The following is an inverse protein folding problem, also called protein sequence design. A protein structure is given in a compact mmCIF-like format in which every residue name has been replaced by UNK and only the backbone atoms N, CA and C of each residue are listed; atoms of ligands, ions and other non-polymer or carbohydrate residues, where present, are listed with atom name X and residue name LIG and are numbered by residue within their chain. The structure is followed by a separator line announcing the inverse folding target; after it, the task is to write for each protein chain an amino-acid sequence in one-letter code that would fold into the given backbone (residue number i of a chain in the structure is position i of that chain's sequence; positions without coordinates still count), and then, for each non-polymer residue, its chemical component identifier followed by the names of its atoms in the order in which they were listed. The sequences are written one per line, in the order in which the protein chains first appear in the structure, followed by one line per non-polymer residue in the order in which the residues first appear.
data_IF_785381982577
#
_entry.id   IF_785381982577
#
_cell.length_a   1.000
_cell.length_b   1.000
_cell.length_c   1.000
_cell.angle_alpha   90.00
_cell.angle_beta   90.00
_cell.angle_gamma   90.00
#
_symmetry.space_group_name_H-M   'P 1'
#
loop_
_entity.id
_entity.type
_entity.pdbx_description
1 polymer ?
#
# COMPACT_ATOMS: atom_id res chain seq x y z
N UNK A 1 -14.17 -27.13 -5.64
CA UNK A 1 -13.91 -26.19 -4.75
C UNK A 1 -13.48 -25.11 -5.92
N UNK A 2 -14.37 -24.35 -5.98
CA UNK A 2 -13.85 -22.67 -6.88
C UNK A 2 -12.75 -22.27 -5.63
N UNK A 3 -11.48 -22.18 -5.51
CA UNK A 3 -10.77 -21.25 -4.50
C UNK A 3 -11.58 -19.79 -4.82
N UNK A 4 -11.92 -19.59 -3.55
CA UNK A 4 -11.94 -17.76 -3.23
C UNK A 4 -11.31 -16.75 -4.10
N UNK A 5 -10.93 -16.42 -5.44
CA UNK A 5 -10.42 -15.03 -5.58
C UNK A 5 -10.25 -14.54 -4.52
N UNK A 6 -9.59 -13.60 -3.92
CA UNK A 6 -9.67 -12.00 -3.79
C UNK A 6 -10.53 -10.93 -4.77
N UNK A 7 -11.29 -10.41 -3.98
CA UNK A 7 -12.22 -9.38 -4.67
C UNK A 7 -12.15 -7.84 -4.40
N UNK A 8 -12.28 -6.91 -4.83
CA UNK A 8 -13.04 -5.73 -4.67
C UNK A 8 -14.51 -5.46 -5.46
N UNK A 9 -15.16 -4.75 -4.74
CA UNK A 9 -16.34 -4.65 -4.64
C UNK A 9 -16.55 -3.26 -5.55
N UNK A 10 -17.14 -2.96 -6.60
CA UNK A 10 -17.55 -1.77 -6.99
C UNK A 10 -19.11 -1.38 -6.35
N UNK A 11 -19.40 -0.62 -5.93
CA UNK A 11 -20.91 -0.01 -5.32
C UNK A 11 -21.18 1.31 -5.85
N UNK A 12 -22.90 1.52 -6.64
CA UNK A 12 -23.50 2.56 -6.28
C UNK A 12 -23.64 3.42 -5.59
N UNK A 13 -23.72 3.62 -4.71
CA UNK A 13 -23.71 4.59 -3.71
C UNK A 13 -25.58 4.76 -3.58
N UNK A 14 -25.88 5.92 -4.54
CA UNK A 14 -27.28 6.40 -4.83
C UNK A 14 -27.95 4.96 -4.56
N UNK A 15 -27.83 3.46 -4.96
CA UNK A 15 -28.85 2.77 -5.27
C UNK A 15 -28.54 1.62 -4.45
N UNK A 16 -27.23 2.37 -3.33
CA UNK A 16 -26.53 0.76 -2.74
C UNK A 16 -26.88 -0.65 -3.50
N UNK A 17 -26.07 -0.85 -4.71
CA UNK A 17 -25.78 -1.79 -5.54
C UNK A 17 -24.75 -2.23 -6.00
N UNK A 18 -23.71 -3.30 -5.78
CA UNK A 18 -22.72 -3.62 -6.40
C UNK A 18 -22.98 -3.70 -8.22
N UNK A 19 -22.04 -2.57 -8.62
CA UNK A 19 -22.05 -2.57 -10.12
C UNK A 19 -21.01 -3.51 -10.78
N UNK A 20 -20.01 -3.89 -9.63
CA UNK A 20 -18.76 -4.38 -10.41
C UNK A 20 -18.12 -4.99 -9.79
N UNK A 21 -16.66 -6.01 -10.15
CA UNK A 21 -16.02 -6.34 -9.01
C UNK A 21 -14.48 -6.42 -10.01
N UNK A 22 -13.63 -6.24 -9.23
CA UNK A 22 -12.48 -6.65 -9.11
C UNK A 22 -11.62 -7.67 -8.76
N UNK A 23 -11.20 -8.81 -9.53
CA UNK A 23 -10.47 -9.93 -9.24
C UNK A 23 -9.33 -9.57 -9.01
N UNK A 24 -8.45 -10.52 -7.61
CA UNK A 24 -7.42 -10.56 -8.05
C UNK A 24 -6.30 -11.84 -7.82
N UNK A 25 -5.11 -12.50 -8.19
CA UNK A 25 -4.64 -12.84 -8.14
C UNK A 25 -4.47 -13.44 -6.83
N UNK A 26 -5.23 -13.55 -5.90
CA UNK A 26 -4.84 -13.34 -4.47
C UNK A 26 -5.91 -14.29 -3.49
N UNK A 27 -5.72 -14.73 -2.50
CA UNK A 27 -6.77 -15.51 -1.67
C UNK A 27 -7.27 -14.17 -0.79
N UNK A 28 -6.97 -13.19 -0.83
CA UNK A 28 -7.29 -11.94 0.46
C UNK A 28 -6.94 -10.55 -0.16
N UNK A 29 -7.94 -10.10 -0.02
CA UNK A 29 -7.27 -8.21 0.35
C UNK A 29 -7.08 -8.06 1.81
N UNK A 30 -6.13 -7.08 2.02
CA UNK A 30 -5.90 -7.03 3.59
C UNK A 30 -6.28 -4.93 3.71
N UNK A 31 -6.63 -4.44 2.74
CA UNK A 31 -6.29 -2.88 2.88
C UNK A 31 -6.65 -2.22 0.98
N UNK A 32 -6.68 -1.52 1.32
CA UNK A 32 -7.06 -0.87 -0.07
C UNK A 32 -7.13 1.04 0.18
N UNK A 33 -6.38 1.70 -0.65
CA UNK A 33 -5.70 2.79 -0.53
C UNK A 33 -6.43 3.66 -2.03
N UNK A 34 -6.96 5.08 -1.77
CA UNK A 34 -7.05 5.47 -3.48
C UNK A 34 -6.33 6.66 -3.51
N UNK A 35 -5.42 7.11 -4.66
CA UNK A 35 -4.37 8.42 -4.81
C UNK A 35 -5.61 9.24 -4.57
N UNK A 36 -4.89 10.37 -4.34
CA UNK A 36 -4.80 12.05 -4.05
C UNK A 36 -5.96 12.57 -5.24
N UNK A 37 -5.67 12.27 -6.03
CA UNK A 37 -6.50 12.40 -7.12
C UNK A 37 -7.91 11.48 -7.82
N UNK A 38 -7.92 10.07 -7.34
CA UNK A 38 -9.13 9.26 -7.23
C UNK A 38 -9.28 8.68 -8.28
N UNK A 39 -7.98 8.83 -9.01
CA UNK A 39 -7.73 7.60 -10.66
C UNK A 39 -7.14 6.39 -10.38
N UNK A 40 -6.24 6.33 -9.19
CA UNK A 40 -5.75 4.71 -9.33
C UNK A 40 -6.37 4.26 -7.54
N UNK A 41 -6.53 2.95 -7.33
CA UNK A 41 -6.72 2.44 -6.16
C UNK A 41 -5.43 1.49 -5.81
N UNK A 42 -4.77 1.68 -4.67
CA UNK A 42 -3.70 0.71 -4.19
C UNK A 42 -4.45 -0.32 -3.69
N UNK A 43 -4.31 -2.15 -3.62
CA UNK A 43 -5.04 -3.02 -3.24
C UNK A 43 -3.87 -3.56 -2.24
N UNK A 44 -3.49 -3.95 -1.44
CA UNK A 44 -2.47 -4.86 -0.37
C UNK A 44 -2.96 -6.73 -0.75
N UNK A 45 -2.77 -6.98 -1.59
CA UNK A 45 -3.92 -8.67 -0.98
C UNK A 45 -2.43 -9.34 -0.19
N UNK A 46 -3.03 -10.56 0.15
CA UNK A 46 -2.14 -11.51 1.14
C UNK A 46 -1.11 -11.43 0.79
N UNK A 47 0.12 -10.68 -0.48
CA UNK A 47 1.54 -11.12 -0.98
C UNK A 47 1.59 -10.26 -1.76
N UNK A 48 0.75 -9.01 -2.40
CA UNK A 48 1.31 -8.54 -3.69
C UNK A 48 0.58 -7.00 -3.16
N UNK A 49 1.49 -5.89 -3.84
CA UNK A 49 0.79 -4.40 -4.32
C UNK A 49 0.06 -4.43 -5.43
N UNK A 50 -1.12 -4.06 -6.06
CA UNK A 50 -1.52 -3.86 -6.48
C UNK A 50 -2.04 -2.55 -7.42
N UNK A 51 -1.91 -1.87 -8.29
CA UNK A 51 -2.31 -0.57 -8.54
C UNK A 51 -3.49 -1.33 -9.63
N UNK A 52 -5.07 -0.45 -9.31
CA UNK A 52 -5.94 -0.52 -9.66
C UNK A 52 -6.11 0.33 -10.77
N UNK A 53 -6.80 0.41 -12.17
CA UNK A 53 -7.30 2.31 -12.77
C UNK A 53 -8.70 2.05 -12.22
N UNK A 54 -9.39 3.30 -11.60
CA UNK A 54 -10.78 3.31 -11.35
C UNK A 54 -11.28 3.69 -12.21
N UNK A 55 -11.28 4.06 -13.04
CA UNK A 55 -12.17 4.34 -14.60
C UNK A 55 -12.33 3.57 -15.50
N UNK A 56 -11.35 2.78 -15.58
CA UNK A 56 -11.29 1.02 -16.19
C UNK A 56 -11.70 0.10 -15.51
N UNK A 57 -12.25 0.43 -14.28
CA UNK A 57 -11.67 -0.74 -13.16
C UNK A 57 -10.92 -2.48 -13.53
N UNK A 58 -9.60 -1.94 -13.84
CA UNK A 58 -8.43 -2.51 -14.29
C UNK A 58 -7.34 -3.05 -13.35
N UNK A 59 -7.18 -3.87 -13.19
CA UNK A 59 -5.76 -4.14 -12.33
C UNK A 59 -4.50 -3.57 -13.50
N UNK A 60 -3.46 -2.31 -13.63
CA UNK A 60 -2.41 -2.43 -14.59
C UNK A 60 -1.56 -2.85 -13.82
N UNK A 61 -0.77 -3.07 -12.64
CA UNK A 61 0.37 -3.78 -12.16
C UNK A 61 0.61 -4.17 -11.21
N UNK A 62 1.04 -4.75 -10.74
CA UNK A 62 1.45 -5.83 -9.35
C UNK A 62 2.55 -5.75 -9.24
N UNK A 63 3.12 -6.11 -7.76
CA UNK A 63 4.36 -5.96 -7.56
C UNK A 63 4.08 -7.11 -6.36
N UNK A 64 5.06 -8.10 -5.97
CA UNK A 64 5.20 -9.37 -4.94
C UNK A 64 5.81 -8.36 -3.95
N UNK A 65 5.92 -9.13 -2.74
CA UNK A 65 6.11 -8.34 -1.77
C UNK A 65 6.77 -9.35 -0.81
N UNK A 66 5.55 -9.87 0.28
CA UNK A 66 6.34 -10.87 0.64
C UNK A 66 4.72 -11.53 1.06
N UNK A 67 4.72 -13.03 1.61
CA UNK A 67 3.38 -13.40 2.43
C UNK A 67 3.18 -12.88 3.35
N UNK A 68 2.08 -12.04 3.76
CA UNK A 68 1.46 -12.17 5.67
C UNK A 68 1.45 -10.50 5.14
N UNK A 69 1.08 -9.59 4.47
CA UNK A 69 0.98 -8.81 4.63
C UNK A 69 0.05 -8.02 5.52
N UNK A 70 -0.10 -6.84 6.00
CA UNK A 70 -1.19 -5.92 6.27
C UNK A 70 -2.10 -4.90 6.05
N UNK A 71 -1.13 -4.05 5.94
CA UNK A 71 -1.57 -2.59 6.26
C UNK A 71 -0.88 -1.95 5.48
N UNK A 72 -1.47 -0.87 4.10
CA UNK A 72 -1.08 0.22 3.47
C UNK A 72 -0.94 1.51 4.07
N UNK A 73 -0.16 2.32 3.73
CA UNK A 73 -0.15 3.51 3.66
C UNK A 73 0.59 3.73 2.67
N UNK A 74 0.02 5.20 2.30
CA UNK A 74 0.56 5.78 0.65
C UNK A 74 0.71 7.31 1.43
N UNK A 75 2.06 7.76 0.84
CA UNK A 75 2.60 9.40 0.90
C UNK A 75 1.68 10.53 0.19
N UNK A 76 1.45 11.79 0.84
CA UNK A 76 0.48 12.81 0.68
C UNK A 76 1.03 13.46 -0.91
N UNK A 77 1.89 12.74 -1.55
CA UNK A 77 2.65 13.01 -2.48
C UNK A 77 2.70 11.77 -3.83
N UNK A 78 2.09 10.83 -2.99
CA UNK A 78 1.83 9.69 -4.22
C UNK A 78 2.99 8.97 -4.47
N UNK A 79 4.16 9.35 -4.00
CA UNK A 79 5.60 8.74 -5.30
C UNK A 79 5.51 7.78 -3.83
N UNK A 80 5.37 7.02 -2.31
CA UNK A 80 5.77 6.38 -2.00
C UNK A 80 4.45 5.22 -1.26
N UNK A 81 4.30 3.93 -1.41
CA UNK A 81 3.78 3.22 -0.26
C UNK A 81 4.27 1.88 0.78
N UNK A 82 3.99 1.95 1.57
CA UNK A 82 4.47 1.62 2.78
C UNK A 82 3.02 0.44 3.32
N UNK A 83 3.80 -0.73 3.12
CA UNK A 83 3.16 -2.05 3.36
C UNK A 83 3.79 -2.64 4.60
N UNK A 84 2.86 -2.82 5.17
CA UNK A 84 3.04 -3.81 6.47
C UNK A 84 3.55 -5.44 6.03
N UNK A 85 4.30 -5.72 6.56
CA UNK A 85 4.70 -7.11 5.36
C UNK A 85 5.74 -7.58 6.34
N UNK A 86 6.31 -8.98 5.63
CA UNK A 86 7.36 -9.87 6.43
C UNK A 86 8.55 -10.17 5.89
N UNK A 87 9.78 -10.21 6.57
CA UNK A 87 10.71 -10.82 5.97
C UNK A 87 10.80 -12.16 5.53
N UNK A 88 11.04 -12.51 4.27
CA UNK A 88 10.61 -13.93 3.56
C UNK A 88 11.25 -14.70 4.50
N UNK A 89 12.66 -15.12 4.80
CA UNK A 89 13.26 -15.99 5.76
C UNK A 89 13.56 -15.79 7.30
N UNK A 90 13.41 -14.84 7.94
CA UNK A 90 13.26 -14.76 8.73
C UNK A 90 12.24 -14.12 9.77
N UNK A 91 10.72 -14.08 9.14
CA UNK A 91 9.42 -14.03 9.56
C UNK A 91 9.61 -13.15 10.17
N UNK A 92 10.36 -11.86 10.39
CA UNK A 92 10.13 -10.57 11.12
C UNK A 92 9.23 -9.55 10.53
N UNK A 93 8.20 -8.77 11.39
CA UNK A 93 7.18 -7.53 10.83
C UNK A 93 7.87 -6.74 10.66
N UNK A 94 7.95 -6.13 9.51
CA UNK A 94 8.57 -4.81 8.70
C UNK A 94 7.54 -3.91 8.10
N UNK A 95 7.95 -3.18 7.64
CA UNK A 95 7.04 -2.21 6.41
C UNK A 95 8.11 -1.94 5.41
N UNK A 96 7.77 -2.68 4.32
CA UNK A 96 8.04 -2.54 2.77
C UNK A 96 7.99 -1.15 2.52
N UNK A 97 8.86 -0.85 1.67
CA UNK A 97 8.78 0.60 1.42
C UNK A 97 9.01 0.50 -0.45
N UNK A 98 7.82 1.28 -1.03
CA UNK A 98 7.69 0.85 -2.30
C UNK A 98 7.34 2.46 -3.09
N UNK A 99 8.34 2.46 -4.18
CA UNK A 99 8.30 3.26 -4.72
C UNK A 99 7.37 3.14 -6.49
N UNK A 100 6.41 4.30 -6.02
CA UNK A 100 5.14 3.93 -6.95
C UNK A 100 4.92 4.45 -8.67
N UNK A 101 6.38 5.16 -8.63
CA UNK A 101 6.51 6.12 -10.00
C UNK A 101 7.17 4.44 -10.82
N UNK A 102 8.50 4.20 -9.93
CA UNK A 102 9.41 3.35 -10.78
C UNK A 102 8.55 1.42 -10.54
N UNK A 103 7.80 1.68 -9.63
CA UNK A 103 7.04 0.57 -9.20
C UNK A 103 7.86 -1.11 -8.92
N UNK A 104 8.85 -0.65 -8.20
CA UNK A 104 9.66 -1.65 -7.22
C UNK A 104 9.63 -1.04 -6.08
N UNK A 105 10.21 -2.00 -4.79
CA UNK A 105 10.22 -2.49 -3.44
C UNK A 105 11.80 -1.31 -3.36
N UNK A 106 12.09 -0.48 -2.62
CA UNK A 106 12.94 -0.05 -2.57
C UNK A 106 14.22 -0.07 -0.75
N UNK A 107 13.26 -0.86 -0.20
CA UNK A 107 13.71 -0.56 0.99
C UNK A 107 12.80 -1.40 2.14
N UNK A 108 13.04 -2.02 3.31
CA UNK A 108 12.01 -2.67 4.53
C UNK A 108 13.01 -1.75 5.69
N UNK A 109 11.96 -1.32 6.88
CA UNK A 109 11.86 -0.90 7.65
C UNK A 109 11.78 -1.52 8.72
N UNK A 110 12.93 -1.85 9.52
CA UNK A 110 12.35 -2.77 10.92
C UNK A 110 12.29 -1.88 12.38
N UNK A 111 11.96 -3.32 13.13
CA UNK A 111 11.47 -3.05 14.48
C UNK A 111 10.32 -2.53 14.99
N UNK A 112 9.37 -3.00 13.60
CA UNK A 112 7.78 -3.12 13.83
C UNK A 112 7.06 -4.48 14.68
N UNK A 113 5.96 -4.38 15.39
CA UNK A 113 5.49 -5.38 15.68
C UNK A 113 4.08 -5.24 14.74
N UNK A 114 4.13 -6.01 14.06
CA UNK A 114 2.99 -6.44 13.50
C UNK A 114 1.69 -4.85 12.94
N UNK A 115 2.21 -4.05 12.35
CA UNK A 115 1.44 -2.68 12.00
C UNK A 115 0.33 -3.24 11.91
N UNK A 116 -0.81 -2.08 12.49
CA UNK A 116 -1.96 -2.14 12.34
C UNK A 116 -2.28 -1.39 11.01
N UNK A 117 -2.26 -0.32 11.06
CA UNK A 117 -2.46 0.88 10.37
C UNK A 117 -1.19 1.73 9.91
N UNK A 118 -0.92 2.35 8.87
CA UNK A 118 0.08 3.60 8.87
C UNK A 118 -0.84 4.15 7.90
N UNK A 119 -0.45 5.82 8.58
CA UNK A 119 -1.11 6.79 8.45
C UNK A 119 0.05 7.93 8.24
N UNK A 120 -0.28 8.83 7.20
CA UNK A 120 0.95 9.98 7.25
C UNK A 120 0.38 11.37 7.48
N UNK A 121 1.33 12.55 8.03
CA UNK A 121 1.09 14.29 8.41
C UNK A 121 2.19 14.50 7.89
N UNK A 122 1.68 15.69 7.24
CA UNK A 122 2.79 16.67 6.70
C UNK A 122 3.21 17.22 8.09
N UNK A 123 4.43 17.62 8.12
CA UNK A 123 5.04 18.28 9.28
C UNK A 123 5.98 19.65 9.07
N UNK A 124 6.05 20.76 8.99
CA UNK A 124 6.61 21.52 8.20
C UNK A 124 7.60 21.92 9.31
N UNK A 125 9.06 21.51 9.34
CA UNK A 125 10.18 21.94 10.16
C UNK A 125 10.57 23.17 10.07
N UNK A 126 10.87 23.94 11.23
CA UNK A 126 11.49 25.17 11.25
C UNK A 126 12.97 24.79 11.54
N UNK A 127 14.03 24.22 11.17
CA UNK A 127 15.28 24.26 11.49
C UNK A 127 15.68 25.11 12.78
N UNK A 128 15.89 24.96 13.98
CA UNK A 128 16.29 25.49 15.18
C UNK A 128 18.33 25.81 14.81
N UNK A 129 18.36 27.28 15.42
CA UNK A 129 20.04 27.25 14.98
C UNK A 129 20.95 25.99 15.30
N UNK A 130 20.06 25.30 16.38
CA UNK A 130 20.96 24.18 16.97
C UNK A 130 21.09 22.98 15.79
N UNK A 131 20.27 22.83 15.17
CA UNK A 131 19.67 21.69 14.51
C UNK A 131 20.95 21.88 13.14
N UNK A 132 21.65 23.58 12.68
CA UNK A 132 22.17 23.23 11.55
C UNK A 132 23.88 22.77 12.10
N UNK A 133 23.92 22.66 12.96
CA UNK A 133 25.21 22.10 13.44
C UNK A 133 25.55 20.64 13.20
N UNK A 134 24.36 19.90 12.80
CA UNK A 134 24.30 18.36 12.04
C UNK A 134 24.38 18.01 10.84
N UNK A 135 24.93 19.16 10.02
CA UNK A 135 26.02 18.99 8.42
C UNK A 135 27.27 17.96 9.24
N UNK A 136 27.42 17.08 8.92
CA UNK A 136 28.39 16.15 9.04
C UNK A 136 29.74 16.36 8.13
N UNK A 137 31.02 16.41 7.91
CA UNK A 137 32.02 17.41 7.32
C UNK A 137 31.99 16.79 5.60
#
# INVERSE_FOLDING_TARGET
SVASRAAVGVLDTGTHGTVGEIQFEANDVNDLKLSADGTRLYVNTSRDLVEVDVTRNLVTRSLTLAEGTSTLGITPDGLFAYVGSLEPLIFEPVVAVVDLTAWRMIGRIRGFMFPSEIAFRRISFTPTEGDAALTLP
#
